data_IF_120035572891
#
_entry.id   IF_120035572891
#
_cell.length_a   1.000
_cell.length_b   1.000
_cell.length_c   1.000
_cell.angle_alpha   90.00
_cell.angle_beta   90.00
_cell.angle_gamma   90.00
#
_symmetry.space_group_name_H-M   'P 1'
#
loop_
_entity.id
_entity.type
_entity.pdbx_description
1 polymer ?
#
# COMPACT_ATOMS: atom_id res chain seq x y z
N UNK A 1 -15.88 -13.22 20.18
CA UNK A 1 -16.05 -12.58 18.73
C UNK A 1 -16.64 -10.86 19.39
N UNK A 2 -15.95 -10.00 20.12
CA UNK A 2 -15.65 -8.99 19.84
C UNK A 2 -16.90 -8.19 19.28
N UNK A 3 -18.36 -7.72 20.06
CA UNK A 3 -19.50 -7.23 19.32
C UNK A 3 -19.25 -5.88 18.80
N UNK A 4 -19.85 -5.58 17.74
CA UNK A 4 -19.76 -4.22 17.19
C UNK A 4 -20.43 -3.14 18.09
N UNK A 5 -20.41 -2.92 19.49
CA UNK A 5 -20.98 -2.71 20.47
C UNK A 5 -19.66 -2.19 21.05
N UNK A 6 -19.13 -3.17 21.58
CA UNK A 6 -17.32 -2.44 22.13
C UNK A 6 -16.58 -1.94 21.22
N UNK A 7 -16.61 -1.61 20.09
CA UNK A 7 -15.36 -0.68 19.32
C UNK A 7 -16.26 0.71 18.67
N UNK A 8 -17.58 0.90 18.67
CA UNK A 8 -18.35 1.83 18.62
C UNK A 8 -18.84 2.49 19.68
N UNK A 9 -18.43 3.73 19.94
CA UNK A 9 -19.06 4.67 21.60
C UNK A 9 -20.93 4.71 21.29
N UNK A 10 -21.21 4.65 20.00
CA UNK A 10 -22.67 4.67 19.87
C UNK A 10 -23.16 4.58 18.48
N UNK A 11 -23.29 3.91 17.56
CA UNK A 11 -24.18 3.62 16.49
C UNK A 11 -24.98 4.86 15.84
N UNK A 12 -25.78 5.16 17.09
CA UNK A 12 -26.84 5.99 16.41
C UNK A 12 -25.90 7.89 16.47
N UNK A 13 -25.12 8.13 17.11
CA UNK A 13 -24.48 9.35 16.90
C UNK A 13 -23.43 9.30 16.35
N UNK A 14 -22.94 7.86 16.03
CA UNK A 14 -21.36 8.26 14.95
C UNK A 14 -21.37 8.89 13.62
N UNK A 15 -20.40 9.57 12.93
CA UNK A 15 -20.75 10.38 11.44
C UNK A 15 -19.18 9.68 10.81
N UNK A 16 -20.46 8.51 10.22
CA UNK A 16 -19.36 7.43 9.46
C UNK A 16 -18.67 7.75 8.19
N UNK A 17 -17.88 7.73 7.11
CA UNK A 17 -17.58 7.72 6.14
C UNK A 17 -17.39 6.27 5.25
N UNK A 18 -18.22 5.69 4.76
CA UNK A 18 -18.26 4.30 4.16
C UNK A 18 -17.98 4.58 2.39
N UNK A 19 -16.60 3.91 2.10
CA UNK A 19 -15.54 3.77 1.27
C UNK A 19 -16.13 2.84 0.14
N UNK A 20 -17.04 2.61 -0.46
CA UNK A 20 -17.09 1.64 -0.89
C UNK A 20 -16.63 1.20 -2.69
N UNK A 21 -16.80 0.26 -3.18
CA UNK A 21 -16.19 -0.28 -4.55
C UNK A 21 -16.78 0.49 -5.45
N UNK A 22 -18.10 0.20 -5.96
CA UNK A 22 -18.96 0.70 -6.98
C UNK A 22 -20.30 1.16 -6.47
N UNK A 23 -20.56 2.26 -7.37
CA UNK A 23 -22.03 2.60 -6.75
C UNK A 23 -22.95 1.99 -6.57
N UNK A 24 -23.23 0.76 -7.09
CA UNK A 24 -24.28 -0.08 -6.53
C UNK A 24 -23.82 -0.83 -5.38
N UNK A 25 -22.55 -0.89 -5.14
CA UNK A 25 -22.48 -1.59 -3.67
C UNK A 25 -22.29 -0.25 -2.88
N UNK A 26 -22.53 0.88 -2.73
CA UNK A 26 -22.72 2.04 -1.99
C UNK A 26 -23.99 2.28 -1.91
N UNK A 27 -25.01 1.83 -2.78
CA UNK A 27 -26.29 1.90 -3.00
C UNK A 27 -26.65 0.50 -2.14
N UNK A 28 -26.38 -0.29 -2.48
CA UNK A 28 -26.30 -1.51 -1.52
C UNK A 28 -26.26 -1.63 -0.05
N UNK A 29 -24.99 -0.78 0.30
CA UNK A 29 -24.91 -0.67 1.70
C UNK A 29 -25.70 0.45 2.23
N UNK A 30 -25.77 1.43 1.72
CA UNK A 30 -27.23 2.42 2.31
C UNK A 30 -28.19 1.70 2.88
N UNK A 31 -28.92 0.86 1.70
CA UNK A 31 -30.17 -0.27 1.99
C UNK A 31 -29.85 -1.16 3.47
N UNK A 32 -28.88 -1.53 3.26
CA UNK A 32 -28.28 -2.57 4.62
C UNK A 32 -28.75 -2.16 5.87
N UNK A 33 -27.51 -0.20 6.03
CA UNK A 33 -27.31 0.17 7.09
C UNK A 33 -29.41 0.71 7.43
N UNK A 34 -29.65 1.25 6.48
CA UNK A 34 -31.31 1.89 6.47
C UNK A 34 -32.21 0.23 7.45
N UNK A 35 -31.73 -0.64 6.98
CA UNK A 35 -32.56 -1.73 7.08
C UNK A 35 -32.50 -2.06 8.58
N UNK A 36 -31.32 -1.82 8.89
CA UNK A 36 -31.04 -2.29 10.30
C UNK A 36 -31.11 -1.10 11.09
N UNK A 37 -31.66 0.21 10.48
CA UNK A 37 -32.57 1.20 11.43
C UNK A 37 -31.08 2.64 11.55
N UNK A 38 -30.20 2.27 11.16
CA UNK A 38 -28.75 3.22 10.73
C UNK A 38 -29.31 4.26 10.14
N UNK A 39 -29.18 5.67 10.37
CA UNK A 39 -29.41 6.38 8.74
C UNK A 39 -27.98 6.65 8.36
N UNK A 40 -28.81 6.23 7.25
CA UNK A 40 -27.47 6.40 5.91
C UNK A 40 -27.73 7.13 4.72
N UNK A 41 -26.99 7.65 3.93
CA UNK A 41 -27.38 7.97 2.24
C UNK A 41 -26.21 7.85 1.83
N UNK A 42 -26.22 8.34 0.66
CA UNK A 42 -25.37 8.06 -0.91
C UNK A 42 -24.97 8.82 -1.20
N UNK A 43 -23.36 9.06 -1.93
CA UNK A 43 -22.80 10.10 -2.86
C UNK A 43 -21.85 9.77 -3.87
N UNK A 44 -22.55 9.58 -4.90
CA UNK A 44 -21.79 9.40 -5.95
C UNK A 44 -21.85 10.67 -6.78
N UNK A 45 -20.99 10.69 -8.46
CA UNK A 45 -21.06 11.29 -9.31
C UNK A 45 -22.42 12.02 -9.66
N UNK A 46 -23.10 11.10 -9.29
CA UNK A 46 -24.48 11.38 -9.93
C UNK A 46 -25.50 12.50 -9.38
N UNK A 47 -25.33 12.19 -8.20
CA UNK A 47 -25.49 12.85 -7.04
C UNK A 47 -24.83 14.05 -6.38
N UNK A 48 -23.86 14.95 -7.41
CA UNK A 48 -22.76 15.82 -6.89
C UNK A 48 -23.14 17.04 -6.58
N UNK A 49 -24.34 17.45 -7.19
CA UNK A 49 -24.70 18.26 -6.45
C UNK A 49 -25.76 18.62 -5.49
N UNK A 50 -26.13 17.64 -4.95
CA UNK A 50 -26.37 17.37 -3.35
C UNK A 50 -25.29 17.28 -2.35
N UNK A 51 -23.85 17.32 -2.46
CA UNK A 51 -22.87 16.82 -1.95
C UNK A 51 -23.15 18.40 -0.04
N UNK A 52 -23.27 19.42 -0.65
CA UNK A 52 -23.02 20.11 0.89
C UNK A 52 -24.54 19.73 1.51
N UNK A 53 -25.53 19.31 1.03
CA UNK A 53 -26.37 18.83 1.85
C UNK A 53 -26.79 18.19 2.22
N UNK A 54 -25.66 16.79 1.76
CA UNK A 54 -25.39 15.53 2.44
C UNK A 54 -24.40 15.25 3.42
N UNK A 55 -23.51 16.18 3.31
CA UNK A 55 -22.36 16.76 4.23
C UNK A 55 -22.86 17.46 5.28
N UNK A 56 -24.03 18.46 5.21
CA UNK A 56 -24.77 19.19 6.18
C UNK A 56 -25.49 17.77 7.05
N UNK A 57 -26.20 16.74 6.65
CA UNK A 57 -26.84 16.06 6.96
C UNK A 57 -25.92 15.44 8.23
N UNK A 58 -24.39 14.94 7.56
CA UNK A 58 -24.20 14.05 8.58
C UNK A 58 -23.64 15.01 9.52
N UNK A 59 -23.30 16.52 9.21
CA UNK A 59 -22.94 17.20 10.63
C UNK A 59 -23.55 17.48 11.91
N UNK A 60 -25.26 17.63 11.01
CA UNK A 60 -26.02 17.42 12.18
C UNK A 60 -26.68 16.43 12.84
N UNK A 61 -25.97 15.05 12.44
CA UNK A 61 -26.27 13.76 12.59
C UNK A 61 -27.95 13.63 12.04
N UNK A 62 -28.41 14.09 10.99
CA UNK A 62 -29.68 13.66 10.27
C UNK A 62 -29.51 12.58 9.97
N UNK A 63 -27.83 12.15 9.85
CA UNK A 63 -27.98 10.81 8.82
C UNK A 63 -26.52 10.32 10.16
N UNK A 64 -25.80 9.00 10.08
CA UNK A 64 -25.02 8.69 10.77
C UNK A 64 -23.77 7.84 9.83
N UNK A 65 -23.95 7.32 8.41
CA UNK A 65 -23.15 7.04 7.23
C UNK A 65 -23.74 8.01 6.08
N UNK A 66 -22.06 8.10 5.16
CA UNK A 66 -22.54 8.73 3.94
C UNK A 66 -21.60 7.51 3.47
N UNK A 67 -22.39 6.74 2.29
CA UNK A 67 -21.33 5.88 1.73
C UNK A 67 -21.07 6.75 0.44
N UNK A 68 -19.67 6.21 0.45
CA UNK A 68 -18.82 7.11 -0.76
C UNK A 68 -18.15 6.27 -2.35
N UNK A 69 -18.19 6.70 -3.30
CA UNK A 69 -17.72 6.40 -4.35
C UNK A 69 -16.92 6.93 -4.62
N UNK A 70 -15.52 6.45 -5.52
CA UNK A 70 -13.78 7.57 -6.40
C UNK A 70 -13.57 8.20 -5.43
N UNK A 71 -12.53 8.61 -5.98
CA UNK A 71 -10.90 9.61 -5.43
C UNK A 71 -11.45 10.53 -5.65
N UNK A 72 -12.40 11.24 -5.99
CA UNK A 72 -12.31 12.86 -5.87
C UNK A 72 -12.86 12.89 -4.21
N UNK A 73 -12.74 12.61 -3.32
CA UNK A 73 -12.77 13.20 -1.93
C UNK A 73 -11.95 14.95 -1.85
N UNK A 74 -11.95 15.64 -2.89
CA UNK A 74 -11.33 16.68 -3.10
C UNK A 74 -12.18 17.65 -2.27
N UNK A 75 -13.27 17.47 -2.28
CA UNK A 75 -14.36 18.17 -1.51
C UNK A 75 -15.45 17.65 -0.61
N UNK A 76 -15.23 16.58 0.28
CA UNK A 76 -15.59 16.26 1.56
C UNK A 76 -14.58 16.19 2.30
N UNK A 77 -14.94 17.58 3.26
CA UNK A 77 -14.27 18.05 4.18
C UNK A 77 -15.28 17.97 5.41
N UNK A 78 -15.20 16.99 6.18
CA UNK A 78 -16.23 16.66 7.51
C UNK A 78 -15.09 16.69 8.45
N UNK A 79 -14.45 17.77 9.81
CA UNK A 79 -13.71 17.20 10.55
C UNK A 79 -14.48 16.69 11.89
N UNK A 80 -15.85 16.81 12.10
CA UNK A 80 -16.55 16.29 12.88
C UNK A 80 -16.65 14.40 12.62
N UNK A 81 -16.59 13.73 11.22
CA UNK A 81 -16.56 12.48 10.84
C UNK A 81 -15.31 11.65 12.10
N UNK A 82 -16.23 10.87 12.65
CA UNK A 82 -15.49 10.01 13.90
C UNK A 82 -15.46 8.82 13.38
N UNK A 83 -16.11 8.05 12.34
CA UNK A 83 -15.72 7.01 11.73
C UNK A 83 -15.63 6.71 10.88
N UNK A 84 -14.15 5.55 10.06
CA UNK A 84 -14.14 5.39 8.77
C UNK A 84 -14.21 4.40 8.16
N UNK A 85 -15.29 3.60 7.75
CA UNK A 85 -15.01 2.20 7.13
C UNK A 85 -14.48 2.28 5.76
N UNK A 86 -14.19 1.42 5.53
CA UNK A 86 -13.33 0.94 4.15
C UNK A 86 -13.89 0.03 3.77
N UNK A 87 -14.69 -0.23 2.83
CA UNK A 87 -15.53 -1.52 2.56
C UNK A 87 -15.04 -1.81 1.16
N UNK A 88 -14.07 -1.52 0.68
CA UNK A 88 -13.29 -1.58 -0.64
C UNK A 88 -11.85 -2.17 -0.59
N UNK A 89 -10.78 -3.03 -1.50
CA UNK A 89 -9.87 -3.37 -1.52
C UNK A 89 -9.28 -1.77 -1.74
N UNK A 90 -8.01 -2.14 -0.79
CA UNK A 90 -7.36 -0.59 -0.60
C UNK A 90 -6.58 -1.02 -1.85
N UNK A 91 -6.39 0.08 -2.95
CA UNK A 91 -5.29 -0.86 -4.22
C UNK A 91 -4.00 0.28 -3.81
N UNK A 92 -4.63 1.62 -3.04
CA UNK A 92 -3.39 2.44 -2.85
C UNK A 92 -2.68 2.88 -1.81
N UNK A 93 -1.77 2.45 -0.97
CA UNK A 93 -1.35 3.18 0.54
C UNK A 93 -1.71 4.61 0.43
N UNK A 94 -1.56 5.39 -0.55
CA UNK A 94 -1.18 6.82 -0.40
C UNK A 94 -2.92 7.32 -0.38
N UNK A 95 -3.49 6.89 -1.17
CA UNK A 95 -5.25 6.93 -1.01
C UNK A 95 -5.75 6.28 0.22
N UNK A 96 -5.16 5.52 0.72
CA UNK A 96 -5.66 4.99 2.45
C UNK A 96 -5.49 6.30 3.55
N UNK A 97 -3.88 6.48 3.21
CA UNK A 97 -3.48 7.69 4.11
C UNK A 97 -4.16 9.15 3.99
N UNK A 98 -4.91 9.61 2.38
CA UNK A 98 -5.32 10.56 2.73
C UNK A 98 -6.94 10.38 2.88
N UNK A 99 -7.19 9.46 2.95
CA UNK A 99 -8.58 8.91 3.57
C UNK A 99 -8.74 9.02 4.76
N UNK A 100 -7.50 8.08 5.63
CA UNK A 100 -7.51 8.67 7.01
C UNK A 100 -6.99 9.42 7.42
N UNK A 101 -6.40 10.54 6.80
CA UNK A 101 -6.18 12.12 7.46
C UNK A 101 -7.15 12.85 7.34
N UNK A 102 -8.68 12.68 6.64
CA UNK A 102 -9.71 12.74 6.72
C UNK A 102 -10.49 12.79 8.12
N UNK A 103 -10.42 11.50 8.47
CA UNK A 103 -10.58 11.32 9.87
C UNK A 103 -9.84 11.71 11.03
N UNK A 104 -8.41 11.84 11.19
CA UNK A 104 -7.60 12.28 11.78
C UNK A 104 -7.96 14.08 12.42
N UNK A 105 -8.81 14.88 11.46
CA UNK A 105 -8.80 15.65 11.87
C UNK A 105 -9.71 16.36 13.25
N UNK A 106 -9.03 17.16 14.09
CA UNK A 106 -9.70 17.84 15.31
C UNK A 106 -11.01 18.28 15.14
N UNK A 107 -11.62 18.24 15.66
CA UNK A 107 -13.51 18.51 16.04
C UNK A 107 -13.48 18.63 17.46
N UNK A 108 -14.65 19.70 17.98
CA UNK A 108 -15.23 19.35 19.03
C UNK A 108 -15.88 18.46 19.33
N UNK A 109 -16.22 17.75 20.73
CA UNK A 109 -16.89 16.42 21.21
C UNK A 109 -16.00 15.30 20.06
N UNK A 110 -15.33 15.27 19.64
CA UNK A 110 -14.60 14.01 19.26
C UNK A 110 -13.92 13.36 19.83
N UNK A 111 -13.77 12.48 20.79
CA UNK A 111 -12.57 11.86 21.43
C UNK A 111 -11.50 10.96 20.64
N UNK A 112 -12.26 10.29 19.90
CA UNK A 112 -11.21 9.21 19.20
C UNK A 112 -11.76 9.38 17.20
N UNK A 113 -10.76 8.73 16.46
CA UNK A 113 -11.10 8.77 14.85
C UNK A 113 -11.07 6.91 15.09
N UNK A 114 -12.45 6.52 14.81
CA UNK A 114 -12.66 4.82 14.60
C UNK A 114 -12.56 4.51 13.30
N UNK A 115 -11.33 3.40 12.61
CA UNK A 115 -11.58 3.05 11.34
C UNK A 115 -11.50 1.15 11.55
N UNK A 116 -12.49 1.25 10.47
CA UNK A 116 -12.83 0.13 10.21
C UNK A 116 -12.47 -0.38 8.63
N UNK A 117 -11.48 -1.40 8.67
CA UNK A 117 -10.86 -1.72 7.88
C UNK A 117 -10.96 -3.24 7.57
N UNK A 118 -12.22 -3.94 6.28
CA UNK A 118 -12.46 -5.12 6.07
C UNK A 118 -11.24 -5.55 4.82
N UNK A 119 -10.27 -5.85 5.44
CA UNK A 119 -9.42 -6.48 4.50
C UNK A 119 -9.69 -7.52 3.55
N UNK A 120 -10.53 -8.38 3.65
CA UNK A 120 -10.83 -9.64 3.09
C UNK A 120 -11.09 -9.68 1.84
N UNK A 121 -10.41 -8.99 0.93
CA UNK A 121 -10.08 -9.32 -0.68
C UNK A 121 -8.89 -8.32 -0.97
N UNK A 122 -7.89 -8.40 -0.27
CA UNK A 122 -6.94 -7.13 -0.99
C UNK A 122 -6.09 -8.32 -2.13
N UNK A 123 -5.60 -7.70 -3.23
CA UNK A 123 -5.21 -8.58 -4.03
C UNK A 123 -3.79 -8.90 -3.61
N UNK A 124 -3.18 -9.99 -3.74
CA UNK A 124 -2.03 -10.51 -3.51
C UNK A 124 -0.50 -9.54 -3.29
N UNK A 125 -0.78 -8.44 -4.48
CA UNK A 125 0.41 -7.65 -4.85
C UNK A 125 0.13 -6.64 -3.68
N UNK A 126 -0.84 -6.49 -2.68
CA UNK A 126 -0.96 -5.54 -2.38
C UNK A 126 0.13 -5.38 -0.96
N UNK A 127 0.92 -4.36 -0.77
CA UNK A 127 1.79 -4.30 0.01
C UNK A 127 1.15 -3.74 1.91
N UNK A 128 0.92 -5.04 2.44
CA UNK A 128 0.38 -4.41 3.85
C UNK A 128 1.72 -4.47 4.86
N UNK A 129 2.55 -4.61 4.43
CA UNK A 129 3.89 -4.53 5.30
C UNK A 129 4.38 -2.63 5.04
N UNK A 130 4.39 -2.29 4.09
CA UNK A 130 4.23 -0.70 4.20
C UNK A 130 3.01 -0.08 4.40
N UNK A 131 1.89 -0.60 4.78
CA UNK A 131 0.58 -0.20 4.87
C UNK A 131 0.85 -0.29 6.70
N UNK A 132 0.98 -1.13 7.11
CA UNK A 132 0.94 -1.19 8.46
C UNK A 132 2.37 -0.03 9.25
N UNK A 133 3.46 -0.43 8.69
CA UNK A 133 4.65 0.73 8.69
C UNK A 133 4.50 2.20 8.66
N UNK A 134 3.54 2.23 7.54
CA UNK A 134 3.33 3.71 7.50
C UNK A 134 2.21 4.47 9.08
N UNK A 135 1.75 3.19 10.04
CA UNK A 135 0.49 3.31 10.82
C UNK A 135 1.49 3.69 12.01
N UNK A 136 2.78 2.46 12.08
CA UNK A 136 3.26 2.65 13.13
C UNK A 136 4.81 3.52 13.55
N UNK A 137 4.95 4.20 12.35
CA UNK A 137 5.98 4.51 12.64
C UNK A 137 7.44 3.72 12.26
N UNK A 138 8.97 5.11 11.63
CA UNK A 138 10.04 3.85 11.49
C UNK A 138 10.42 3.52 13.12
N UNK A 139 10.44 1.77 13.08
CA UNK A 139 11.07 0.99 14.17
C UNK A 139 12.00 0.05 13.52
N UNK A 140 13.47 -0.12 14.10
CA UNK A 140 14.01 -0.75 13.88
C UNK A 140 13.39 -2.65 13.84
N UNK A 141 12.32 -2.83 14.69
CA UNK A 141 11.71 -4.05 14.52
C UNK A 141 10.69 -4.65 12.93
N UNK A 142 11.10 -5.54 12.51
CA UNK A 142 10.40 -6.16 11.66
C UNK A 142 8.75 -5.84 11.70
N UNK A 143 7.56 -5.60 10.80
CA UNK A 143 6.76 -5.20 10.47
C UNK A 143 5.95 -6.81 11.12
N UNK A 144 6.26 -7.91 10.72
CA UNK A 144 6.00 -9.24 11.13
C UNK A 144 5.83 -9.28 12.06
N UNK A 145 6.74 -9.01 13.07
CA UNK A 145 6.78 -9.16 14.33
C UNK A 145 5.35 -7.76 15.95
N UNK A 146 5.42 -6.72 15.04
CA UNK A 146 4.83 -5.57 15.43
C UNK A 146 3.48 -6.52 15.28
N UNK A 147 3.06 -6.71 14.06
CA UNK A 147 1.58 -7.51 13.89
C UNK A 147 1.58 -8.74 14.58
N UNK A 148 2.62 -9.71 15.21
CA UNK A 148 2.20 -10.75 16.33
C UNK A 148 1.91 -10.03 17.62
N UNK A 149 2.65 -9.23 18.24
CA UNK A 149 2.64 -8.75 19.05
C UNK A 149 1.32 -7.76 19.53
N UNK A 150 0.64 -7.80 18.32
CA UNK A 150 -0.60 -6.40 18.27
C UNK A 150 -0.11 -5.40 18.67
N UNK A 151 0.87 -4.86 17.50
CA UNK A 151 1.46 -3.40 17.75
C UNK A 151 1.82 -2.55 18.88
N UNK A 152 2.61 -3.31 19.87
CA UNK A 152 3.04 -2.38 21.11
C UNK A 152 3.28 -1.44 21.05
N UNK A 153 4.24 -0.54 19.57
CA UNK A 153 5.08 0.04 19.38
C UNK A 153 4.21 1.34 18.62
N UNK A 154 2.82 1.22 18.67
CA UNK A 154 1.77 1.84 17.63
C UNK A 154 1.70 3.66 18.86
N UNK A 155 1.49 4.68 17.72
CA UNK A 155 1.77 6.06 18.38
C UNK A 155 0.93 6.07 19.67
N UNK A 156 1.25 6.82 20.63
CA UNK A 156 0.23 7.57 22.28
C UNK A 156 -1.28 7.47 21.58
N UNK A 157 -2.14 7.00 22.27
CA UNK A 157 -3.30 7.16 22.31
C UNK A 157 -4.12 6.15 21.03
N UNK A 158 -3.48 5.68 20.49
CA UNK A 158 -3.68 4.68 18.94
C UNK A 158 -3.58 3.60 19.19
N UNK A 159 -4.64 2.50 18.52
CA UNK A 159 -4.81 1.58 18.89
C UNK A 159 -5.13 0.44 17.65
N UNK A 160 -4.50 -0.82 17.56
CA UNK A 160 -4.68 -1.41 16.17
C UNK A 160 -4.68 -2.77 16.47
N UNK A 161 -6.18 -2.96 16.24
CA UNK A 161 -6.27 -4.44 16.08
C UNK A 161 -6.96 -5.23 15.11
N UNK A 162 -6.26 -6.79 14.64
CA UNK A 162 -6.73 -7.50 13.60
C UNK A 162 -7.26 -8.90 14.06
N UNK A 163 -8.09 -9.03 13.72
CA UNK A 163 -9.10 -10.53 13.73
C UNK A 163 -7.92 -11.45 13.67
N UNK A 164 -8.04 -12.71 14.03
CA UNK A 164 -7.43 -13.75 13.95
C UNK A 164 -7.03 -13.94 12.80
N UNK A 165 -8.13 -14.18 11.95
CA UNK A 165 -7.96 -14.49 9.96
C UNK A 165 -7.59 -13.16 9.26
N UNK A 166 -7.48 -12.14 9.82
CA UNK A 166 -6.91 -11.24 9.38
C UNK A 166 -5.06 -11.22 9.42
N UNK A 167 -4.92 -11.55 10.57
CA UNK A 167 -3.47 -11.43 10.90
C UNK A 167 -2.68 -12.93 10.34
N UNK A 168 -3.82 -13.98 10.30
CA UNK A 168 -2.84 -15.30 9.73
C UNK A 168 -2.93 -14.27 8.21
N UNK A 169 -3.84 -14.15 7.54
CA UNK A 169 -4.02 -13.23 5.96
C UNK A 169 -2.70 -12.81 5.66
N UNK A 170 -2.31 -11.30 6.88
CA UNK A 170 -1.85 -10.34 6.54
C UNK A 170 0.01 -11.28 6.33
N UNK A 171 -0.34 -11.83 7.71
CA UNK A 171 1.26 -12.32 7.79
C UNK A 171 1.50 -13.58 6.39
N UNK A 172 0.77 -13.99 6.11
CA UNK A 172 0.69 -14.67 4.81
C UNK A 172 1.26 -13.65 3.60
N UNK A 173 0.46 -12.82 3.47
CA UNK A 173 0.86 -11.65 2.17
C UNK A 173 2.20 -11.24 2.56
N UNK A 174 2.65 -10.67 3.88
CA UNK A 174 3.99 -10.51 4.02
C UNK A 174 5.08 -11.75 3.70
N UNK A 175 4.77 -12.76 4.45
CA UNK A 175 5.75 -14.12 3.92
C UNK A 175 5.75 -14.06 2.25
N UNK A 176 5.05 -13.93 1.74
CA UNK A 176 4.50 -14.09 0.25
C UNK A 176 5.29 -13.03 -0.65
N UNK A 177 4.91 -11.90 -0.79
CA UNK A 177 5.70 -10.38 -0.60
C UNK A 177 6.88 -10.30 -0.47
N UNK A 178 7.36 -11.07 0.54
CA UNK A 178 8.76 -11.06 0.57
C UNK A 178 9.78 -11.71 -0.61
N UNK A 179 10.46 -10.40 -1.14
CA UNK A 179 11.13 -10.67 -2.69
C UNK A 179 12.37 -11.45 -2.26
N UNK A 180 12.13 -12.83 -2.75
CA UNK A 180 12.56 -14.16 -2.70
C UNK A 180 13.25 -14.41 -4.38
N UNK A 181 14.33 -14.83 -4.09
CA UNK A 181 15.77 -14.75 -5.69
C UNK A 181 14.73 -15.96 -6.39
N UNK A 182 13.85 -17.04 -5.56
CA UNK A 182 13.09 -17.81 -6.65
C UNK A 182 11.52 -16.83 -6.96
N UNK A 183 11.32 -16.10 -6.60
CA UNK A 183 10.32 -15.23 -7.05
C UNK A 183 10.53 -13.97 -8.13
N UNK A 184 11.74 -13.20 -8.00
CA UNK A 184 12.29 -12.45 -9.04
C UNK A 184 12.82 -13.67 -10.18
N UNK A 185 12.98 -14.62 -10.12
CA UNK A 185 13.28 -15.62 -11.39
C UNK A 185 12.08 -15.68 -11.96
N UNK A 186 11.04 -16.35 -11.27
CA UNK A 186 10.29 -16.57 -11.93
C UNK A 186 8.88 -15.58 -12.39
N UNK A 187 8.76 -13.98 -12.21
CA UNK A 187 8.28 -13.00 -12.56
C UNK A 187 9.34 -12.46 -13.43
N UNK A 188 10.75 -12.63 -14.00
CA UNK A 188 11.62 -12.64 -15.09
C UNK A 188 10.97 -13.64 -16.23
N UNK A 189 10.81 -14.55 -15.55
CA UNK A 189 10.52 -15.76 -16.67
C UNK A 189 9.31 -15.64 -17.43
N UNK A 190 8.08 -15.10 -16.50
CA UNK A 190 6.80 -14.99 -17.04
C UNK A 190 6.49 -13.73 -17.28
N UNK A 191 7.17 -12.62 -17.18
CA UNK A 191 7.52 -11.23 -18.27
C UNK A 191 6.92 -11.26 -19.57
N UNK A 192 7.55 -12.27 -20.58
CA UNK A 192 6.99 -12.00 -21.65
C UNK A 192 5.63 -12.45 -21.93
N UNK A 193 5.09 -13.27 -21.65
CA UNK A 193 3.16 -13.28 -21.04
C UNK A 193 2.62 -12.69 -20.66
N UNK A 194 3.18 -11.75 -20.11
CA UNK A 194 2.34 -9.86 -19.49
C UNK A 194 3.11 -8.79 -20.25
N UNK A 195 3.90 -8.86 -20.98
CA UNK A 195 4.20 -7.80 -21.52
C UNK A 195 4.93 -8.09 -23.11
N UNK A 196 4.89 -7.32 -24.23
CA UNK A 196 5.25 -6.89 -25.52
C UNK A 196 6.59 -6.48 -24.94
N UNK A 197 6.89 -5.48 -23.81
CA UNK A 197 8.01 -4.47 -24.45
C UNK A 197 9.64 -5.87 -24.20
N UNK A 198 10.61 -4.84 -24.52
CA UNK A 198 11.74 -5.61 -24.62
C UNK A 198 12.27 -5.84 -22.54
N UNK A 199 12.70 -7.36 -22.76
CA UNK A 199 13.01 -7.50 -21.30
C UNK A 199 14.04 -6.91 -20.35
N UNK A 200 14.03 -5.73 -19.84
CA UNK A 200 14.63 -4.29 -19.24
C UNK A 200 14.58 -4.66 -17.64
N UNK A 201 15.59 -4.31 -17.07
CA UNK A 201 15.43 -4.06 -15.71
C UNK A 201 14.96 -2.58 -15.60
N UNK A 202 14.77 -1.94 -16.44
CA UNK A 202 13.72 -0.58 -16.10
C UNK A 202 12.25 -0.68 -16.81
N UNK A 203 11.75 -1.92 -17.67
CA UNK A 203 10.90 -2.21 -18.04
C UNK A 203 10.14 -2.95 -16.98
N UNK A 204 10.81 -3.96 -16.23
CA UNK A 204 10.93 -4.78 -15.72
C UNK A 204 9.83 -4.00 -14.29
N UNK A 205 10.87 -3.03 -14.08
CA UNK A 205 10.45 -2.39 -12.60
C UNK A 205 9.33 -1.04 -12.88
N UNK A 206 9.27 -0.53 -13.87
CA UNK A 206 8.00 -0.32 -14.89
C UNK A 206 6.77 -1.01 -14.05
N UNK A 207 7.24 -2.08 -14.62
CA UNK A 207 5.62 -3.03 -14.42
C UNK A 207 4.79 -3.32 -13.62
N UNK A 208 6.19 -3.04 -12.22
CA UNK A 208 6.35 -3.66 -11.04
C UNK A 208 6.53 -2.84 -10.04
N UNK A 209 6.50 -1.66 -9.74
CA UNK A 209 7.08 -0.02 -9.32
C UNK A 209 6.78 -0.46 -7.42
N UNK A 210 6.34 -1.94 -7.13
CA UNK A 210 6.46 -2.03 -5.46
C UNK A 210 7.95 -2.69 -4.88
N UNK A 211 8.52 -2.86 -6.40
CA UNK A 211 9.68 -3.80 -5.89
C UNK A 211 10.72 -2.64 -6.06
N UNK A 212 11.14 -2.33 -4.36
CA UNK A 212 12.45 -1.39 -4.28
C UNK A 212 13.74 -1.97 -4.96
N UNK A 213 14.80 -1.01 -5.33
CA UNK A 213 15.42 -1.28 -6.29
C UNK A 213 16.81 -1.90 -4.74
N UNK A 214 16.81 -1.15 -3.90
CA UNK A 214 17.93 -1.84 -2.65
C UNK A 214 18.00 -3.30 -2.50
N UNK A 215 16.66 -3.32 -2.16
CA UNK A 215 16.08 -4.48 -2.09
C UNK A 215 15.95 -5.62 -2.77
N UNK A 216 15.93 -5.30 -4.56
CA UNK A 216 15.90 -5.98 -5.69
C UNK A 216 17.66 -6.62 -5.13
N UNK A 217 18.52 -5.64 -5.26
CA UNK A 217 20.11 -6.08 -5.44
C UNK A 217 21.01 -6.63 -4.08
N UNK A 218 19.81 -7.24 -2.85
CA UNK A 218 20.28 -7.91 -1.82
C UNK A 218 19.65 -9.05 -2.33
N UNK A 219 19.31 -9.62 -3.26
CA UNK A 219 19.13 -10.98 -3.94
C UNK A 219 19.82 -11.53 -4.85
N UNK A 220 20.00 -10.67 -6.12
CA UNK A 220 21.32 -11.09 -6.86
C UNK A 220 20.67 -10.01 -7.84
N UNK A 221 22.10 -9.88 -8.49
CA UNK A 221 22.30 -9.07 -10.08
C UNK A 221 20.63 -9.37 -11.13
N UNK A 222 20.39 -8.44 -11.39
CA UNK A 222 19.83 -8.08 -12.50
C UNK A 222 20.30 -9.13 -13.90
N UNK A 223 21.33 -9.04 -14.32
CA UNK A 223 21.66 -9.97 -15.04
C UNK A 223 21.97 -11.97 -14.67
N UNK A 224 22.47 -11.59 -13.17
CA UNK A 224 22.59 -13.55 -12.94
C UNK A 224 20.52 -13.90 -12.99
N UNK A 225 19.66 -13.14 -12.16
CA UNK A 225 18.56 -13.82 -12.40
C UNK A 225 17.84 -13.65 -13.47
N UNK A 226 18.47 -13.23 -14.75
CA UNK A 226 17.54 -12.87 -16.53
C UNK A 226 18.11 -14.44 -16.57
N UNK A 227 19.71 -14.51 -16.31
CA UNK A 227 20.51 -15.78 -16.60
C UNK A 227 19.72 -17.25 -16.00
N UNK A 228 19.90 -17.28 -15.01
CA UNK A 228 18.38 -17.97 -14.40
C UNK A 228 17.13 -18.30 -14.71
N UNK A 229 16.49 -17.18 -14.72
CA UNK A 229 15.25 -17.53 -15.49
C UNK A 229 15.08 -18.08 -16.49
N UNK A 230 16.44 -17.58 -17.56
CA UNK A 230 16.57 -18.68 -19.25
C UNK A 230 17.25 -20.09 -18.93
N UNK A 231 17.10 -20.67 -17.87
CA UNK A 231 17.92 -21.99 -17.18
C UNK A 231 19.21 -21.57 -18.00
N UNK A 232 19.93 -20.79 -18.57
CA UNK A 232 21.04 -20.74 -18.93
C UNK A 232 21.74 -20.85 -17.52
N UNK A 233 22.57 -22.14 -17.14
CA UNK A 233 23.13 -22.18 -16.34
C UNK A 233 24.36 -22.60 -16.70
N UNK A 234 25.72 -21.25 -16.50
CA UNK A 234 27.32 -21.49 -16.90
C UNK A 234 27.87 -21.93 -15.80
N UNK A 235 28.63 -23.10 -15.93
CA UNK A 235 29.71 -23.41 -14.68
C UNK A 235 30.74 -23.04 -14.82
N UNK A 236 30.94 -21.40 -14.88
CA UNK A 236 32.65 -20.54 -15.65
C UNK A 236 32.33 -20.55 -14.15
N UNK A 237 33.87 -21.05 -13.20
CA UNK A 237 34.19 -20.41 -11.73
C UNK A 237 34.20 -18.46 -11.87
N UNK A 238 34.80 -18.68 -13.18
CA UNK A 238 35.34 -16.85 -13.89
C UNK A 238 34.50 -16.07 -13.87
N UNK A 239 33.36 -16.16 -14.58
CA UNK A 239 31.95 -15.65 -14.50
C UNK A 239 30.97 -15.19 -13.27
N UNK A 240 30.86 -16.29 -12.35
CA UNK A 240 30.54 -15.93 -11.03
C UNK A 240 31.08 -15.13 -10.22
N UNK A 241 32.20 -15.26 -10.10
CA UNK A 241 33.26 -14.19 -9.52
C UNK A 241 32.88 -12.41 -9.61
N UNK A 242 33.16 -12.15 -11.38
CA UNK A 242 32.87 -11.03 -11.66
C UNK A 242 31.18 -10.68 -11.49
N UNK A 243 30.35 -12.04 -11.41
CA UNK A 243 28.75 -11.15 -10.76
C UNK A 243 29.00 -10.57 -9.53
N UNK A 244 29.55 -11.75 -8.75
CA UNK A 244 29.86 -10.96 -7.38
C UNK A 244 30.62 -9.83 -6.98
N UNK A 245 31.66 -9.04 -7.92
CA UNK A 245 32.44 -8.04 -7.41
C UNK A 245 31.13 -7.05 -8.32
N UNK A 246 30.45 -7.09 -9.85
CA UNK A 246 29.67 -6.29 -9.99
C UNK A 246 28.22 -5.57 -9.10
N UNK A 247 27.94 -6.93 -8.49
CA UNK A 247 26.47 -6.96 -7.31
C UNK A 247 27.19 -5.95 -6.31
N UNK A 248 28.35 -6.14 -5.54
CA UNK A 248 29.19 -5.90 -5.26
C UNK A 248 29.54 -3.96 -5.19
N UNK A 249 29.51 -3.81 -6.11
CA UNK A 249 30.14 -2.53 -6.90
C UNK A 249 28.82 -1.77 -6.61
N UNK A 250 27.33 -2.43 -8.03
CA UNK A 250 26.36 -1.57 -7.71
C UNK A 250 25.52 -1.33 -6.21
N UNK A 251 25.83 -2.21 -5.51
CA UNK A 251 25.40 -2.15 -4.24
C UNK A 251 25.91 -0.87 -2.92
N UNK A 252 27.39 -1.32 -2.92
CA UNK A 252 28.14 -0.29 -2.48
C UNK A 252 28.61 1.03 -3.19
N UNK A 253 28.22 1.14 -4.34
CA UNK A 253 28.82 2.58 -4.84
C UNK A 253 27.72 2.97 -5.79
N UNK A 254 26.75 2.74 -6.45
CA UNK A 254 25.55 3.01 -7.13
C UNK A 254 24.92 3.38 -6.75
N UNK A 255 23.61 2.25 -5.65
CA UNK A 255 22.47 2.44 -5.21
C UNK A 255 22.54 3.23 -3.64
N UNK A 256 23.73 3.36 -2.84
CA UNK A 256 24.27 4.31 -2.27
C UNK A 256 24.67 5.64 -2.16
N UNK A 257 24.81 6.37 -3.68
CA UNK A 257 25.47 7.60 -4.43
C UNK A 257 24.40 8.47 -4.30
N UNK A 258 24.42 9.25 -4.31
CA UNK A 258 23.52 10.94 -3.81
C UNK A 258 24.12 11.75 -5.02
N UNK A 259 25.21 11.58 -4.95
CA UNK A 259 25.96 12.69 -6.50
C UNK A 259 25.73 12.55 -7.57
N UNK A 260 25.08 13.12 -8.50
CA UNK A 260 24.57 13.36 -9.61
C UNK A 260 25.47 13.39 -10.55
N UNK A 261 26.52 14.40 -10.02
CA UNK A 261 27.37 14.47 -11.28
C UNK A 261 28.57 13.19 -11.22
N UNK A 262 28.75 12.30 -9.82
CA UNK A 262 29.52 10.71 -10.13
C UNK A 262 29.04 10.53 -11.11
N UNK A 263 27.19 10.08 -10.91
CA UNK A 263 26.22 8.76 -11.76
C UNK A 263 26.19 9.31 -13.35
N UNK A 264 26.29 10.74 -13.13
CA UNK A 264 26.52 11.18 -14.89
C UNK A 264 27.76 10.57 -15.02
N UNK A 265 28.77 10.98 -14.62
CA UNK A 265 30.17 10.90 -15.27
C UNK A 265 29.97 9.07 -14.92
N UNK A 266 29.63 8.06 -14.34
CA UNK A 266 29.71 7.14 -14.81
C UNK A 266 29.20 6.39 -15.96
N UNK A 267 27.55 6.68 -15.98
CA UNK A 267 26.86 6.57 -17.24
C UNK A 267 27.46 7.16 -18.52
N UNK A 268 28.36 8.29 -18.69
CA UNK A 268 29.09 8.79 -19.81
C UNK A 268 30.16 8.04 -19.88
N UNK A 269 31.00 7.27 -18.73
CA UNK A 269 32.37 6.21 -19.11
C UNK A 269 31.79 5.36 -19.90
N UNK A 270 30.42 4.54 -19.00
CA UNK A 270 29.68 3.48 -19.83
C UNK A 270 29.39 3.53 -20.98
N UNK A 271 29.26 4.86 -21.77
CA UNK A 271 28.60 5.33 -23.53
C UNK A 271 29.55 5.34 -24.02
N UNK A 272 30.76 5.46 -23.51
CA UNK A 272 32.13 5.58 -24.29
C UNK A 272 32.87 4.49 -24.12
N UNK A 273 32.27 2.94 -23.74
CA UNK A 273 32.90 2.22 -24.07
C UNK A 273 34.35 2.30 -22.92
N UNK A 274 34.27 2.70 -21.70
CA UNK A 274 34.97 2.68 -20.51
C UNK A 274 36.23 3.52 -21.54
N UNK A 275 36.29 4.53 -22.04
CA UNK A 275 37.29 5.22 -22.69
C UNK A 275 37.27 6.35 -22.25
N UNK A 276 38.46 7.10 -21.45
CA UNK A 276 38.57 8.08 -20.65
C UNK A 276 38.78 9.02 -22.31
N UNK A 277 38.88 10.33 -22.67
CA UNK A 277 38.98 10.88 -23.37
C UNK A 277 40.34 12.00 -22.26
N UNK A 278 41.05 11.82 -22.70
CA UNK A 278 42.30 12.63 -22.19
C UNK A 278 41.93 14.19 -22.37
N UNK A 279 41.17 15.32 -21.39
CA UNK A 279 41.47 16.33 -22.21
C UNK A 279 42.67 17.99 -22.06
#
# INVERSE_FOLDING_TARGET
>A
MLSMQEIITDIGKMKALAFCVSKEHAQYMTQQFLLRGIKADVLTSDNSHERQQKQQAIRSGDINVLCVVDIFNEGVDIPEVDTLLFLRPTESLTIFLQQLGRGLRLADGKECCTVLDFVGNSRPEYDFANKFRALVGKSHRAISEEIRQGFPHAPLGCRIELSKRTQEMVLSNIRQASLTLKRLVAMIRQYPQHSSLPLTLSNFLTLNPYIDLNEFYKRGSWSQLVQQAKDEIHENSVEEELLKMLRKAIHNRILTCDDHAYLSFLKQLCQSNFVIEDA
#
